data_IF_719507715450
#
_entry.id   IF_719507715450
#
_cell.length_a   1.000
_cell.length_b   1.000
_cell.length_c   1.000
_cell.angle_alpha   90.00
_cell.angle_beta   90.00
_cell.angle_gamma   90.00
#
_symmetry.space_group_name_H-M   'P 1'
#
loop_
_entity.id
_entity.type
_entity.pdbx_description
1 polymer ?
#
# COMPACT_ATOMS: atom_id res chain seq x y z
N UNK A 1 11.82 4.87 5.60
CA UNK A 1 11.04 6.05 6.39
C UNK A 1 9.50 5.02 6.26
N UNK A 2 9.01 5.21 7.25
CA UNK A 2 8.09 4.65 7.72
C UNK A 2 6.27 4.82 7.18
N UNK A 3 5.69 4.65 6.22
CA UNK A 3 4.05 5.26 6.35
C UNK A 3 3.13 4.48 6.61
N UNK A 4 2.43 4.67 7.14
CA UNK A 4 1.32 3.93 7.12
C UNK A 4 -0.19 4.40 6.30
N UNK A 5 -0.91 4.29 5.82
CA UNK A 5 -1.76 4.01 4.23
C UNK A 5 -3.22 3.31 5.29
N UNK A 6 -4.12 3.75 5.30
CA UNK A 6 -5.57 2.90 5.47
C UNK A 6 -6.09 2.70 3.75
N UNK A 7 -6.44 1.36 3.47
CA UNK A 7 -6.92 1.01 2.36
C UNK A 7 -7.92 0.07 2.23
N UNK A 8 -8.96 0.90 2.59
CA UNK A 8 -10.73 0.28 2.97
C UNK A 8 -11.51 -0.31 1.81
N UNK A 9 -10.43 -0.73 1.01
CA UNK A 9 -10.78 -1.46 -0.43
C UNK A 9 -10.22 -2.72 0.09
N UNK A 10 -9.61 -3.40 0.45
CA UNK A 10 -8.87 -4.12 0.68
C UNK A 10 -9.84 -5.16 1.07
N UNK A 11 -10.30 -6.04 1.06
CA UNK A 11 -11.34 -6.96 1.36
C UNK A 11 -11.09 -8.39 1.70
N UNK A 12 -9.88 -8.93 0.69
CA UNK A 12 -9.04 -10.28 0.41
C UNK A 12 -7.41 -10.21 0.20
N UNK A 13 -6.74 -11.33 0.63
CA UNK A 13 -5.52 -11.55 0.15
C UNK A 13 -4.98 -10.89 -1.93
N UNK A 14 -6.51 -10.86 -2.25
CA UNK A 14 -5.85 -10.68 -3.65
C UNK A 14 -5.46 -9.24 -3.59
N UNK A 15 -6.70 -8.28 -3.12
CA UNK A 15 -6.45 -7.14 -2.91
C UNK A 15 -4.88 -6.34 -2.24
N UNK A 16 -4.69 -7.36 -1.08
CA UNK A 16 -3.49 -6.85 -0.54
C UNK A 16 -2.32 -7.24 -1.17
N UNK A 17 -2.36 -8.12 -2.03
CA UNK A 17 -1.36 -8.64 -3.09
C UNK A 17 -1.18 -7.41 -4.02
N UNK A 18 -2.42 -7.16 -4.36
CA UNK A 18 -2.78 -5.90 -5.52
C UNK A 18 -1.89 -4.40 -5.07
N UNK A 19 -1.86 -4.40 -3.82
CA UNK A 19 -1.56 -3.28 -3.25
C UNK A 19 -0.04 -3.23 -3.05
N UNK A 20 0.73 -4.95 -2.72
CA UNK A 20 2.00 -4.66 -2.24
C UNK A 20 2.77 -4.50 -3.66
N UNK A 21 2.10 -5.53 -4.84
CA UNK A 21 2.64 -5.24 -5.96
C UNK A 21 3.15 -3.71 -6.89
N UNK A 22 1.93 -2.80 -6.34
CA UNK A 22 1.71 -1.61 -6.38
C UNK A 22 2.53 -0.48 -6.05
N UNK A 23 2.75 -1.32 -4.67
CA UNK A 23 3.98 -0.46 -3.99
C UNK A 23 5.43 -0.72 -4.33
N UNK A 24 5.62 -2.26 -4.52
CA UNK A 24 6.60 -2.55 -5.24
C UNK A 24 6.93 -1.88 -6.66
N UNK A 25 6.27 -1.40 -7.13
CA UNK A 25 6.22 -0.72 -8.69
C UNK A 25 6.94 0.05 -8.60
N UNK A 26 6.36 1.25 -7.99
CA UNK A 26 7.87 2.16 -6.91
C UNK A 26 8.66 1.88 -6.51
N UNK A 27 8.87 0.75 -5.52
CA UNK A 27 10.07 0.99 -4.32
C UNK A 27 10.15 -1.03 -4.38
N UNK A 28 11.16 -1.25 -4.96
CA UNK A 28 11.37 -2.19 -5.08
C UNK A 28 11.37 -3.17 -3.78
N UNK A 29 12.45 -2.81 -3.01
CA UNK A 29 12.78 -2.55 -1.94
C UNK A 29 12.18 -2.57 -1.03
N UNK A 30 10.99 -2.15 -0.67
CA UNK A 30 10.15 -1.95 0.32
C UNK A 30 9.25 -2.84 1.21
N UNK A 31 9.35 -2.79 2.51
CA UNK A 31 9.01 -3.51 3.03
C UNK A 31 7.46 -3.33 3.59
N UNK A 32 6.12 -4.27 2.90
CA UNK A 32 4.74 -4.13 2.46
C UNK A 32 4.32 -5.22 4.07
N UNK A 33 3.79 -4.21 5.00
CA UNK A 33 2.82 -5.17 6.25
C UNK A 33 1.30 -4.75 5.86
N UNK A 34 0.80 -5.55 5.44
CA UNK A 34 -0.84 -5.59 5.64
C UNK A 34 -1.77 -6.35 6.67
N UNK A 35 -2.41 -5.36 7.64
CA UNK A 35 -3.13 -5.72 8.22
C UNK A 35 -4.89 -6.06 7.41
N UNK A 36 -5.77 -6.78 7.84
CA UNK A 36 -6.79 -7.25 6.80
C UNK A 36 -7.80 -6.64 7.21
N UNK A 37 -7.19 -6.93 8.84
CA UNK A 37 -8.40 -6.43 9.79
C UNK A 37 -8.66 -4.93 10.48
N UNK A 38 -7.27 -4.38 10.35
CA UNK A 38 -7.56 -2.72 10.49
C UNK A 38 -7.61 -1.98 8.98
N UNK A 39 -7.31 -2.93 8.01
CA UNK A 39 -7.29 -1.97 6.65
C UNK A 39 -6.18 -1.13 6.34
N UNK A 40 -4.86 -1.55 7.29
CA UNK A 40 -3.72 -0.45 7.55
C UNK A 40 -2.65 -1.67 6.70
N UNK A 41 -2.31 -0.46 6.05
CA UNK A 41 -0.90 -0.77 5.33
C UNK A 41 0.08 0.05 5.77
N UNK A 42 1.44 -0.94 6.17
CA UNK A 42 2.73 -0.58 6.89
C UNK A 42 3.57 -0.34 5.87
N UNK A 43 4.33 0.78 5.41
CA UNK A 43 4.97 0.68 4.34
C UNK A 43 6.21 1.15 4.88
N UNK A 44 7.43 0.54 4.86
CA UNK A 44 8.73 1.02 4.94
C UNK A 44 9.88 1.00 3.34
N UNK A 45 9.86 2.07 3.23
CA UNK A 45 10.33 2.50 1.83
C UNK A 45 11.19 3.61 1.74
N UNK A 46 12.13 4.27 1.07
CA UNK A 46 12.18 5.23 0.52
C UNK A 46 11.39 6.31 -0.14
N UNK A 47 10.54 5.79 -1.04
CA UNK A 47 9.63 6.73 -2.48
C UNK A 47 8.81 7.29 -1.22
N UNK A 48 8.46 8.77 -1.54
CA UNK A 48 7.52 9.64 -0.83
C UNK A 48 6.30 8.89 -1.11
N UNK A 49 5.50 8.93 0.02
CA UNK A 49 4.24 9.10 0.70
C UNK A 49 2.90 9.06 -0.50
N UNK A 50 3.17 10.39 -1.44
CA UNK A 50 2.40 10.78 -2.40
C UNK A 50 2.61 9.62 -3.57
N UNK A 51 3.90 9.30 -3.72
CA UNK A 51 4.09 8.25 -5.05
C UNK A 51 3.37 7.14 -4.37
N UNK A 52 3.60 6.67 -3.09
CA UNK A 52 2.92 5.02 -2.82
C UNK A 52 1.36 5.27 -2.92
N UNK A 53 0.94 6.41 -2.83
CA UNK A 53 -1.01 6.54 -2.53
C UNK A 53 -1.32 6.67 -4.52
N UNK A 54 -0.05 7.51 -5.22
CA UNK A 54 -0.71 7.26 -6.58
C UNK A 54 -0.41 5.74 -7.17
N UNK A 55 0.68 5.17 -6.66
CA UNK A 55 0.45 3.55 -7.29
C UNK A 55 -0.76 2.83 -6.65
N UNK A 56 -0.85 2.79 -5.70
CA UNK A 56 -2.34 2.04 -5.26
C UNK A 56 -3.02 2.58 -5.78
N UNK A 57 -3.60 4.12 -6.08
CA UNK A 57 -4.66 4.34 -6.79
C UNK A 57 -4.60 4.11 -8.36
N UNK A 58 -3.44 3.49 -8.84
CA UNK A 58 -3.60 3.20 -9.75
C UNK A 58 -3.31 1.69 -10.34
N UNK A 59 -3.78 0.96 -9.41
CA UNK A 59 -4.29 -0.66 -8.79
C UNK A 59 -5.14 -0.95 -8.49
N UNK A 60 -6.48 0.67 -8.40
CA UNK A 60 -7.57 0.44 -8.21
C UNK A 60 -8.37 0.31 -7.00
N UNK A 61 -7.28 1.01 -5.81
CA UNK A 61 -7.63 1.04 -4.42
C UNK A 61 -7.58 2.29 -4.03
N UNK A 62 -8.04 3.21 -3.52
CA UNK A 62 -8.34 4.46 -2.45
C UNK A 62 -7.34 4.06 -1.43
N UNK A 63 -6.43 5.25 -1.08
CA UNK A 63 -5.74 5.24 0.23
C UNK A 63 -6.39 6.48 1.02
N UNK A 64 -6.76 6.27 2.25
CA UNK A 64 -7.39 7.47 3.20
C UNK A 64 -6.22 7.82 3.99
N UNK A 65 -6.37 9.07 4.96
CA UNK A 65 -5.09 9.19 5.74
C UNK A 65 -5.25 9.24 7.14
#
# INVERSE_FOLDING_TARGET
MTIKLTVSSMVCDACANSVTKAIHSVDSDATVNIDLNTKVVTVEATASEAALKAAIAKAGHTTES
#
